data_IF_331528446895
#
_entry.id   IF_331528446895
#
_cell.length_a   1.000
_cell.length_b   1.000
_cell.length_c   1.000
_cell.angle_alpha   90.00
_cell.angle_beta   90.00
_cell.angle_gamma   90.00
#
_symmetry.space_group_name_H-M   'P 1'
#
loop_
_entity.id
_entity.type
_entity.pdbx_description
1 polymer ?
#
# COMPACT_ATOMS: atom_id res chain seq x y z
N UNK A 1 1.43 0.49 5.85
CA UNK A 1 2.82 1.25 5.46
C UNK A 1 2.78 2.53 6.96
N UNK A 2 1.47 3.13 6.73
CA UNK A 2 1.37 4.74 7.30
C UNK A 2 1.28 4.52 8.76
N UNK A 3 0.56 3.34 9.39
CA UNK A 3 0.71 2.86 10.76
C UNK A 3 2.15 2.39 11.07
N UNK A 4 2.71 2.52 10.28
CA UNK A 4 4.23 2.25 10.56
C UNK A 4 5.18 3.34 10.90
N UNK A 5 4.59 4.54 10.14
CA UNK A 5 6.03 6.09 10.18
C UNK A 5 5.46 6.20 8.81
N UNK A 6 6.36 5.49 7.57
CA UNK A 6 6.49 5.57 6.50
C UNK A 6 5.87 6.02 5.36
N UNK A 7 5.62 7.39 4.61
CA UNK A 7 5.60 7.60 3.47
C UNK A 7 5.37 7.09 2.10
N UNK A 8 7.14 6.55 2.05
CA UNK A 8 7.33 6.32 0.72
C UNK A 8 8.97 5.21 1.12
N UNK A 9 8.96 3.98 0.87
CA UNK A 9 10.06 2.99 0.15
C UNK A 9 10.97 3.25 -0.78
N UNK A 10 12.26 3.30 -0.72
CA UNK A 10 12.99 3.62 -1.83
C UNK A 10 14.04 2.67 -1.73
N UNK A 11 14.25 1.58 -2.73
CA UNK A 11 14.97 0.62 -3.03
C UNK A 11 15.57 0.96 -4.02
N UNK A 12 17.45 1.31 -3.66
CA UNK A 12 18.43 1.20 -4.17
C UNK A 12 19.19 0.24 -4.47
N UNK A 13 19.47 -0.05 -5.83
CA UNK A 13 21.12 -0.91 -5.35
C UNK A 13 20.34 -2.56 -5.88
N UNK A 14 21.36 -3.46 -5.38
CA UNK A 14 21.10 -4.83 -6.12
C UNK A 14 21.47 -5.80 -4.92
N UNK A 15 20.38 -6.62 -3.84
CA UNK A 15 21.39 -7.57 -3.48
C UNK A 15 22.39 -8.66 -3.91
N UNK A 16 23.13 -9.38 -3.48
CA UNK A 16 24.05 -10.64 -3.57
C UNK A 16 23.39 -11.54 -3.77
N UNK A 17 22.05 -11.93 -2.96
CA UNK A 17 21.19 -12.76 -3.10
C UNK A 17 20.27 -12.32 -2.43
N UNK A 18 18.92 -13.37 -2.96
CA UNK A 18 17.50 -13.25 -2.34
C UNK A 18 17.22 -12.74 -1.01
N UNK A 19 16.80 -11.60 -1.00
CA UNK A 19 16.29 -11.04 0.14
C UNK A 19 14.95 -10.43 0.36
N UNK A 20 14.44 -10.25 1.57
CA UNK A 20 12.82 -9.70 1.54
C UNK A 20 13.35 -8.57 2.58
N UNK A 21 12.55 -7.60 2.47
CA UNK A 21 12.23 -6.20 3.69
C UNK A 21 11.31 -6.50 5.05
N UNK A 22 11.82 -6.90 6.09
CA UNK A 22 11.19 -6.63 7.17
C UNK A 22 10.68 -5.23 7.80
N UNK A 23 9.63 -4.87 7.85
CA UNK A 23 9.33 -3.48 8.78
C UNK A 23 8.80 -3.77 9.70
N UNK A 24 8.86 -3.42 11.03
CA UNK A 24 8.17 -3.39 11.96
C UNK A 24 8.37 -2.01 13.06
N UNK A 25 7.04 -1.32 12.84
CA UNK A 25 7.61 -0.11 13.37
C UNK A 25 8.53 0.77 13.09
N UNK A 26 9.29 0.84 13.83
CA UNK A 26 10.94 2.05 14.01
C UNK A 26 11.92 0.73 13.62
N UNK A 27 11.48 -0.59 13.23
CA UNK A 27 12.86 -1.80 13.25
C UNK A 27 12.55 -1.98 11.83
N UNK A 28 13.59 -1.44 10.62
CA UNK A 28 13.75 -1.99 9.36
C UNK A 28 14.90 -2.91 9.50
N UNK A 29 14.73 -4.35 8.91
CA UNK A 29 15.57 -5.08 8.37
C UNK A 29 15.63 -5.63 7.36
N UNK A 30 16.95 -6.15 6.45
CA UNK A 30 16.70 -7.09 5.37
C UNK A 30 17.10 -8.29 5.69
N UNK A 31 16.77 -9.21 5.54
CA UNK A 31 16.34 -10.71 5.57
C UNK A 31 16.69 -11.42 4.21
N UNK A 32 17.43 -12.86 4.82
CA UNK A 32 17.78 -13.45 3.43
C UNK A 32 16.00 -14.57 2.76
N UNK A 33 15.86 -14.36 1.69
CA UNK A 33 14.87 -14.78 1.01
C UNK A 33 15.29 -15.97 0.15
N UNK A 34 16.36 -16.84 0.53
CA UNK A 34 16.60 -17.88 -0.59
C UNK A 34 15.39 -19.08 -0.03
N UNK A 35 14.90 -19.30 1.07
CA UNK A 35 13.54 -20.28 1.22
C UNK A 35 12.27 -20.00 0.42
N UNK A 36 11.97 -18.50 0.15
CA UNK A 36 11.25 -17.88 -0.65
C UNK A 36 10.97 -18.05 -1.65
N UNK A 37 12.56 -17.66 -2.49
CA UNK A 37 12.94 -18.18 -3.88
C UNK A 37 12.09 -18.94 -4.63
N UNK A 38 11.37 -18.62 -5.68
CA UNK A 38 11.13 -20.12 -6.79
C UNK A 38 9.38 -20.19 -6.11
N UNK A 39 9.22 -19.31 -5.36
CA UNK A 39 7.67 -19.98 -4.56
C UNK A 39 7.02 -19.37 -5.18
N UNK A 40 5.56 -19.43 -5.51
CA UNK A 40 4.47 -18.47 -5.66
C UNK A 40 4.14 -17.21 -4.94
N UNK A 41 3.46 -16.34 -5.03
CA UNK A 41 3.50 -14.84 -4.44
C UNK A 41 2.52 -15.41 -2.92
N UNK A 42 1.55 -16.24 -3.12
CA UNK A 42 0.75 -16.51 -2.21
C UNK A 42 1.23 -17.13 -1.24
N UNK A 43 1.81 -17.87 -1.17
CA UNK A 43 3.15 -19.16 -0.25
C UNK A 43 3.69 -18.26 0.67
N UNK A 44 4.07 -17.29 -0.69
CA UNK A 44 5.78 -16.03 -0.08
C UNK A 44 4.91 -15.51 1.02
N UNK A 45 3.65 -14.74 0.81
CA UNK A 45 3.01 -14.29 1.87
C UNK A 45 2.31 -14.77 2.75
N UNK A 46 2.14 -16.30 3.14
CA UNK A 46 1.82 -17.20 3.97
C UNK A 46 2.98 -17.72 5.00
N UNK A 47 3.64 -17.45 4.11
CA UNK A 47 5.04 -18.15 4.60
C UNK A 47 5.91 -16.63 5.86
N UNK A 48 5.85 -15.34 5.38
CA UNK A 48 6.42 -14.54 5.59
C UNK A 48 4.85 -13.99 7.05
N UNK A 49 4.11 -14.22 6.79
CA UNK A 49 3.04 -13.89 8.02
C UNK A 49 3.31 -14.98 9.03
N UNK A 50 3.60 -16.51 8.90
CA UNK A 50 3.95 -17.72 10.01
C UNK A 50 5.17 -16.79 10.42
N UNK A 51 6.35 -16.19 10.20
CA UNK A 51 7.06 -15.88 10.63
C UNK A 51 6.87 -14.56 11.62
N UNK A 52 5.91 -13.59 10.60
CA UNK A 52 6.09 -12.48 11.89
C UNK A 52 4.81 -12.19 12.48
N UNK A 53 3.64 -12.27 11.73
CA UNK A 53 2.36 -12.07 12.45
C UNK A 53 1.14 -12.56 11.23
N UNK A 54 0.06 -12.45 11.45
CA UNK A 54 -1.00 -12.72 10.64
C UNK A 54 -1.60 -11.15 10.14
N UNK A 55 -1.03 -10.17 10.56
CA UNK A 55 -1.65 -8.77 10.70
C UNK A 55 -0.66 -7.87 9.38
N UNK A 56 0.78 -8.31 9.44
CA UNK A 56 1.94 -8.41 8.49
C UNK A 56 1.25 -8.23 7.05
N UNK A 57 1.16 -6.77 6.26
CA UNK A 57 0.70 -6.67 5.07
C UNK A 57 2.05 -7.25 4.21
N UNK A 58 2.06 -7.99 3.40
CA UNK A 58 2.90 -8.49 2.45
C UNK A 58 2.86 -7.92 0.81
N UNK A 59 3.79 -7.48 0.32
CA UNK A 59 4.12 -6.90 -1.47
C UNK A 59 4.91 -8.17 -1.67
N UNK A 60 4.93 -8.72 -2.37
CA UNK A 60 5.71 -9.79 -3.15
C UNK A 60 5.88 -10.15 -4.92
N UNK A 61 6.77 -10.62 -4.96
CA UNK A 61 6.91 -11.38 -6.50
C UNK A 61 6.84 -12.95 -6.59
N UNK A 62 5.78 -12.99 -7.92
CA UNK A 62 6.28 -14.58 -7.97
C UNK A 62 7.52 -15.20 -9.21
N UNK A 63 7.64 -16.05 -9.57
CA UNK A 63 8.92 -16.80 -10.82
C UNK A 63 8.80 -16.29 -11.49
N UNK A 64 7.32 -15.06 -12.28
CA UNK A 64 7.71 -14.49 -13.32
C UNK A 64 8.39 -13.05 -12.75
N UNK A 65 8.01 -12.66 -11.95
CA UNK A 65 9.29 -11.34 -10.99
C UNK A 65 10.92 -11.86 -11.13
N UNK A 66 10.81 -13.04 -10.68
CA UNK A 66 12.21 -13.36 -10.48
C UNK A 66 12.97 -13.90 -11.42
N UNK A 67 12.88 -14.64 -12.61
CA UNK A 67 12.64 -14.37 -14.03
C UNK A 67 13.28 -12.92 -14.86
N UNK A 68 12.54 -12.15 -14.29
CA UNK A 68 13.14 -10.89 -14.77
C UNK A 68 11.51 -10.92 -16.32
N UNK A 69 10.47 -11.49 -16.46
CA UNK A 69 9.43 -11.91 -17.58
C UNK A 69 9.25 -10.28 -17.74
N UNK A 70 9.11 -9.38 -18.49
CA UNK A 70 8.38 -8.20 -19.72
C UNK A 70 6.91 -8.47 -18.61
N UNK A 71 6.73 -7.26 -18.01
CA UNK A 71 5.15 -6.73 -17.14
C UNK A 71 4.68 -7.79 -16.52
N UNK A 72 5.85 -8.58 -15.76
CA UNK A 72 5.47 -9.22 -14.31
C UNK A 72 5.00 -8.62 -13.28
N UNK A 73 4.30 -8.75 -12.55
CA UNK A 73 3.47 -7.67 -11.35
C UNK A 73 3.66 -8.20 -10.05
N UNK A 74 3.84 -7.61 -8.63
CA UNK A 74 4.02 -7.91 -7.49
C UNK A 74 2.47 -8.04 -7.13
N UNK A 75 2.07 -8.73 -6.22
CA UNK A 75 0.83 -8.65 -5.98
C UNK A 75 1.25 -8.64 -4.27
N UNK A 76 0.17 -8.25 -3.72
CA UNK A 76 -0.19 -7.61 -2.02
C UNK A 76 -1.03 -8.79 -1.57
N UNK A 77 -0.56 -9.39 -0.17
CA UNK A 77 -1.44 -10.31 0.31
C UNK A 77 -3.09 -10.42 0.30
N UNK A 78 -3.76 -9.20 0.11
CA UNK A 78 -5.28 -9.68 -0.21
C UNK A 78 -5.83 -9.11 -1.26
N UNK A 79 -5.28 -8.77 -2.36
CA UNK A 79 -5.67 -8.96 -3.66
C UNK A 79 -5.35 -7.67 -4.62
N UNK A 80 -4.70 -7.10 -4.39
CA UNK A 80 -3.90 -5.55 -5.07
C UNK A 80 -2.83 -6.20 -5.46
N UNK A 81 -3.08 -5.90 -6.92
CA UNK A 81 -1.45 -6.16 -7.92
C UNK A 81 -0.57 -4.68 -8.03
N UNK A 82 0.69 -4.95 -8.05
CA UNK A 82 1.14 -3.33 -9.09
C UNK A 82 1.65 -4.30 -10.85
N UNK A 83 0.82 -3.42 -10.96
CA UNK A 83 1.30 -3.99 -13.01
C UNK A 83 2.19 -3.16 -13.30
N UNK A 84 2.37 -3.33 -14.70
CA UNK A 84 3.64 -2.42 -15.40
C UNK A 84 4.96 -3.28 -15.51
N UNK A 85 5.40 -4.55 -15.27
CA UNK A 85 6.90 -4.99 -14.99
C UNK A 85 7.36 -4.32 -14.17
N UNK A 86 6.86 -3.95 -12.62
CA UNK A 86 7.21 -3.90 -11.30
C UNK A 86 7.54 -4.97 -10.92
N UNK A 87 7.47 -6.40 -11.13
CA UNK A 87 7.93 -7.60 -10.34
C UNK A 87 9.23 -7.56 -11.19
N UNK A 88 9.42 -7.68 -12.48
CA UNK A 88 10.52 -7.25 -12.85
C UNK A 88 11.45 -6.60 -12.15
N UNK A 89 11.40 -5.46 -11.89
CA UNK A 89 11.93 -4.54 -11.52
C UNK A 89 12.51 -4.71 -10.53
N UNK A 90 11.58 -5.66 -9.48
CA UNK A 90 11.60 -5.79 -8.15
C UNK A 90 13.22 -7.03 -8.09
N UNK A 91 12.78 -8.16 -8.51
CA UNK A 91 13.56 -9.18 -9.12
C UNK A 91 14.70 -8.70 -9.23
N UNK A 92 14.88 -7.39 -10.60
CA UNK A 92 16.51 -7.29 -10.68
C UNK A 92 17.20 -6.70 -9.63
N UNK A 93 17.02 -6.53 -8.46
CA UNK A 93 17.30 -6.03 -7.22
C UNK A 93 17.62 -7.32 -6.49
N UNK A 94 17.37 -8.32 -6.52
CA UNK A 94 17.11 -9.79 -5.86
C UNK A 94 16.42 -9.51 -4.62
N UNK A 95 14.96 -8.50 -4.63
CA UNK A 95 14.40 -8.20 -3.59
C UNK A 95 12.70 -9.51 -3.79
N UNK A 96 12.48 -10.44 -3.19
CA UNK A 96 11.46 -11.46 -3.35
C UNK A 96 10.50 -10.40 -2.45
N UNK A 97 10.25 -9.81 -1.54
CA UNK A 97 9.46 -9.40 -0.58
C UNK A 97 9.09 -8.08 -0.22
N UNK A 98 8.48 -7.22 0.38
CA UNK A 98 8.28 -6.27 1.20
C UNK A 98 7.47 -6.70 2.14
N UNK A 99 7.53 -6.64 3.39
CA UNK A 99 6.46 -6.81 4.75
C UNK A 99 6.80 -5.64 5.65
N UNK A 100 5.21 -5.66 5.79
CA UNK A 100 5.16 -4.27 6.92
C UNK A 100 4.35 -4.56 8.12
N UNK A 101 4.44 -4.55 8.97
CA UNK A 101 3.48 -4.49 9.82
C UNK A 101 4.02 -2.71 10.89
N UNK A 102 3.03 -2.17 11.25
CA UNK A 102 2.45 -0.53 11.70
C UNK A 102 1.51 -0.69 12.83
N UNK A 103 1.88 -0.35 14.18
CA UNK A 103 0.73 -0.10 15.20
C UNK A 103 0.51 1.08 15.33
N UNK A 104 1.31 1.76 14.72
CA UNK A 104 0.74 3.47 15.21
C UNK A 104 -0.03 3.97 15.03
N UNK A 105 -0.25 5.12 15.69
CA UNK A 105 -1.72 6.07 14.83
C UNK A 105 -1.32 7.09 13.75
N UNK A 106 -2.11 7.20 12.85
CA UNK A 106 -2.07 8.32 12.23
C UNK A 106 -2.07 9.88 12.20
N UNK A 107 -1.52 10.81 12.35
CA UNK A 107 -1.96 12.32 12.86
C UNK A 107 -3.17 12.91 11.48
N UNK A 108 -4.01 13.12 12.18
CA UNK A 108 -4.98 14.06 12.13
C UNK A 108 -5.00 15.34 12.01
N UNK A 109 -4.94 16.15 10.94
CA UNK A 109 -5.00 17.74 11.67
C UNK A 109 -6.37 18.48 12.68
N UNK A 110 -7.29 17.89 11.71
CA UNK A 110 -8.91 18.08 12.91
C UNK A 110 -9.59 16.78 12.35
N UNK A 111 -9.87 16.16 13.50
CA UNK A 111 -10.35 15.19 13.61
C UNK A 111 -11.64 15.14 13.53
N UNK A 112 -12.13 16.23 14.40
CA UNK A 112 -13.78 16.14 13.93
C UNK A 112 -14.52 16.83 12.73
N UNK A 113 -14.02 17.59 11.99
CA UNK A 113 -14.14 17.52 10.66
C UNK A 113 -13.97 16.18 9.90
N UNK A 114 -12.87 15.54 9.88
CA UNK A 114 -12.71 14.36 9.07
C UNK A 114 -13.65 13.38 9.57
N UNK A 115 -14.31 13.35 10.95
CA UNK A 115 -15.07 12.73 11.25
C UNK A 115 -16.42 13.05 10.58
N UNK A 116 -16.93 14.17 10.70
CA UNK A 116 -18.34 14.45 9.92
C UNK A 116 -18.16 14.49 8.39
N UNK A 117 -17.50 14.26 7.57
CA UNK A 117 -16.56 13.79 6.13
C UNK A 117 -16.70 12.47 6.13
N UNK A 118 -16.77 12.16 6.95
CA UNK A 118 -16.41 10.45 6.43
C UNK A 118 -18.11 9.81 6.74
N UNK A 119 -18.44 10.10 8.13
CA UNK A 119 -20.20 10.02 8.10
C UNK A 119 -21.08 10.64 7.17
N UNK A 120 -20.71 12.14 6.53
CA UNK A 120 -21.46 12.17 5.21
C UNK A 120 -21.11 11.52 4.17
N UNK A 121 -20.08 11.03 3.84
CA UNK A 121 -19.45 9.81 2.88
C UNK A 121 -20.23 8.33 3.22
N UNK A 122 -20.50 7.96 4.44
CA UNK A 122 -20.83 6.56 4.57
C UNK A 122 -22.41 6.64 4.88
N UNK A 123 -23.07 7.92 5.14
CA UNK A 123 -24.97 7.73 5.18
C UNK A 123 -25.40 8.30 3.74
N UNK A 124 -24.49 9.60 3.36
CA UNK A 124 -25.62 10.13 2.35
C UNK A 124 -24.82 9.67 0.67
N UNK A 125 -23.50 9.15 0.54
CA UNK A 125 -22.66 8.46 -0.47
C UNK A 125 -22.93 7.72 -0.89
N UNK A 126 -22.55 6.71 0.17
CA UNK A 126 -22.61 5.40 -0.43
C UNK A 126 -23.46 4.77 0.20
N UNK A 127 -24.18 5.21 1.15
CA UNK A 127 -26.11 4.50 1.45
C UNK A 127 -27.03 5.07 0.45
N UNK A 128 -26.66 5.79 -0.22
CA UNK A 128 -27.49 6.04 -1.45
C UNK A 128 -27.13 4.78 -2.90
N UNK A 129 -25.95 4.33 -2.62
CA UNK A 129 -25.57 3.53 -3.90
C UNK A 129 -25.90 2.14 -3.76
N UNK A 130 -27.02 2.18 -3.55
CA UNK A 130 -27.40 0.42 -3.69
C UNK A 130 -27.60 -0.13 -4.66
N UNK A 131 -26.35 -0.60 -5.28
CA UNK A 131 -25.80 -1.50 -5.71
C UNK A 131 -26.90 -2.93 -5.13
N UNK A 132 -28.09 -2.61 -5.94
CA UNK A 132 -29.21 -4.01 -6.20
C UNK A 132 -29.65 -3.49 -7.91
N UNK A 133 -29.14 -4.70 -8.88
CA UNK A 133 -30.21 -4.82 -9.94
C UNK A 133 -31.71 -4.99 -9.37
N UNK A 134 -32.14 -3.23 -9.42
CA UNK A 134 -33.59 -3.39 -9.10
C UNK A 134 -34.10 -3.16 -7.49
N UNK A 135 -34.29 -2.40 -6.72
CA UNK A 135 -35.24 -2.73 -5.90
C UNK A 135 -36.40 -2.90 -5.93
N UNK A 136 -37.11 -4.22 -5.90
CA UNK A 136 -38.37 -4.65 -6.24
C UNK A 136 -39.96 -4.13 -5.38
N UNK A 137 -38.81 -3.17 -4.31
CA UNK A 137 -40.09 -2.10 -3.32
C UNK A 137 -39.09 -1.06 -3.23
N UNK A 138 -39.87 -0.02 -3.66
CA UNK A 138 -39.87 1.23 -3.52
C UNK A 138 -39.47 1.53 -1.74
N UNK A 139 -38.84 2.54 -1.41
CA UNK A 139 -38.30 2.59 -0.31
C UNK A 139 -40.00 3.54 0.03
N UNK A 140 -40.46 3.77 1.05
CA UNK A 140 -42.24 4.98 1.53
C UNK A 140 -41.33 6.03 1.62
N UNK A 141 -40.84 6.98 0.95
CA UNK A 141 -40.86 8.17 1.81
C UNK A 141 -41.64 8.26 2.87
N UNK A 142 -40.58 8.54 4.13
CA UNK A 142 -40.83 8.75 5.45
C UNK A 142 -40.72 10.29 5.30
N UNK A 143 -42.37 10.95 5.38
CA UNK A 143 -41.99 12.21 5.94
C UNK A 143 -40.92 12.85 6.90
N UNK A 144 -40.93 14.13 6.21
CA UNK A 144 -40.54 15.16 7.57
C UNK A 144 -38.69 15.60 7.43
N UNK A 145 -38.18 15.59 6.13
CA UNK A 145 -37.12 16.55 5.91
C UNK A 145 -37.07 16.94 4.67
N UNK A 146 -36.97 18.56 5.08
CA UNK A 146 -37.12 19.64 3.72
C UNK A 146 -35.81 19.63 3.13
N UNK A 147 -35.48 18.66 2.17
CA UNK A 147 -34.38 18.41 0.90
C UNK A 147 -35.05 20.21 0.45
N UNK A 148 -34.22 20.93 0.86
CA UNK A 148 -34.26 22.32 0.62
C UNK A 148 -32.75 22.34 -0.63
N UNK A 149 -33.62 22.15 -2.25
CA UNK A 149 -32.66 22.14 -2.84
C UNK A 149 -31.44 22.97 -3.06
N UNK A 150 -30.41 22.41 -2.67
CA UNK A 150 -29.26 23.41 -3.06
C UNK A 150 -28.60 23.42 -4.89
N UNK A 151 -29.83 23.84 -5.57
CA UNK A 151 -29.52 24.29 -7.63
C UNK A 151 -28.45 25.79 -7.05
N UNK A 152 -26.80 25.14 -6.71
CA UNK A 152 -26.33 25.97 -6.48
C UNK A 152 -24.95 25.84 -5.23
N UNK A 153 -24.57 24.51 -5.38
CA UNK A 153 -23.14 24.00 -4.96
C UNK A 153 -22.31 24.26 -5.25
N UNK A 154 -22.04 25.37 -5.26
CA UNK A 154 -20.52 26.65 -5.97
C UNK A 154 -19.40 25.09 -5.31
N UNK A 155 -18.84 24.26 -6.00
CA UNK A 155 -17.64 23.37 -6.25
C UNK A 155 -16.52 23.90 -5.36
N UNK A 156 -16.56 24.11 -4.38
CA UNK A 156 -15.48 25.16 -3.15
C UNK A 156 -14.35 23.73 -3.78
N UNK A 157 -13.50 24.05 -4.44
CA UNK A 157 -12.68 23.19 -4.97
C UNK A 157 -11.67 23.41 -3.51
N UNK A 158 -11.51 21.88 -3.35
CA UNK A 158 -10.50 22.64 -1.40
C UNK A 158 -9.30 22.01 -2.48
N UNK A 159 -8.42 22.86 -1.88
CA UNK A 159 -7.29 23.05 -2.28
C UNK A 159 -6.40 22.57 -1.15
N UNK A 160 -6.04 20.81 -1.46
CA UNK A 160 -5.45 20.24 -1.16
C UNK A 160 -3.87 20.67 -0.50
N UNK A 161 -3.48 21.16 0.40
CA UNK A 161 -2.69 21.88 0.65
C UNK A 161 -1.40 20.71 0.79
N UNK A 162 -0.74 20.99 0.14
CA UNK A 162 0.93 19.70 -0.14
C UNK A 162 0.53 18.77 0.79
N UNK A 163 1.10 17.46 0.42
CA UNK A 163 1.23 16.33 1.36
C UNK A 163 2.37 16.37 1.26
N UNK A 164 2.91 16.88 2.68
CA UNK A 164 4.43 17.03 2.95
C UNK A 164 4.92 15.58 3.16
N UNK A 165 5.50 14.89 2.41
CA UNK A 165 6.08 13.60 2.52
C UNK A 165 7.05 13.69 3.50
N UNK A 166 7.31 12.78 5.17
CA UNK A 166 7.29 12.81 6.45
C UNK A 166 8.65 12.12 6.41
N UNK A 167 8.78 10.83 5.89
CA UNK A 167 9.78 10.24 6.18
C UNK A 167 9.94 9.02 5.24
N UNK A 168 10.82 8.84 4.45
CA UNK A 168 10.93 7.75 3.47
C UNK A 168 12.70 7.13 3.90
N UNK A 169 12.29 5.74 3.81
CA UNK A 169 13.04 4.61 4.24
C UNK A 169 14.04 4.62 2.68
N UNK A 170 15.19 4.87 2.75
CA UNK A 170 16.34 4.85 1.61
C UNK A 170 16.91 3.74 2.19
N UNK A 171 16.88 2.55 1.06
CA UNK A 171 17.73 1.44 1.42
C UNK A 171 18.49 1.42 0.67
N UNK A 172 19.98 1.46 0.76
CA UNK A 172 21.07 1.39 0.04
C UNK A 172 21.53 0.14 0.62
N UNK A 173 22.22 -1.15 -0.93
CA UNK A 173 22.66 -2.08 -0.18
C UNK A 173 24.38 -1.84 0.23
N UNK A 174 24.93 -1.73 1.35
CA UNK A 174 25.89 -1.46 1.47
C UNK A 174 27.38 -2.70 0.43
N UNK A 175 28.45 -1.81 0.40
CA UNK A 175 29.19 -2.36 0.08
C UNK A 175 29.54 -2.49 -1.81
N UNK A 176 29.78 -1.34 -2.37
CA UNK A 176 30.93 -0.49 -3.24
C UNK A 176 31.13 0.15 -3.26
N UNK A 177 32.91 0.45 -2.52
CA UNK A 177 33.48 1.52 -2.41
C UNK A 177 33.47 2.69 -3.82
N UNK A 178 32.81 3.66 -4.35
CA UNK A 178 32.84 4.24 -5.05
C UNK A 178 34.44 5.27 -5.17
N UNK A 179 35.24 4.76 -5.44
CA UNK A 179 36.87 5.33 -6.04
C UNK A 179 36.48 6.38 -6.87
N UNK A 180 36.80 7.97 -6.21
CA UNK A 180 36.33 8.98 -7.21
C UNK A 180 37.80 9.52 -7.74
N UNK A 181 38.24 8.45 -8.28
CA UNK A 181 39.53 8.90 -9.17
C UNK A 181 40.09 7.69 -10.26
N UNK A 182 39.86 7.70 -11.54
CA UNK A 182 40.30 6.95 -12.35
C UNK A 182 39.48 7.44 -13.68
N UNK A 183 40.07 8.90 -14.66
CA UNK A 183 40.15 8.49 -15.73
C UNK A 183 41.67 9.08 -16.12
#
# INVERSE_FOLDING_TARGET
MKFAGYDVIIIEGKAKSPVWLKIKDDKVSLEKADFLWGKGTRATTEEICRLTSPETCVAAIGQAGENLIPLSGMLNSRNHSGGAGTGAIMGSKNLKAIAVEGTKGVNIADRQEMKRLNDYMMTELIGANNNHVVPSTQIPSHAGQHVKGCFGARLKVVRLKRVKFRQAIRIRSAFVPINPFLT
#
